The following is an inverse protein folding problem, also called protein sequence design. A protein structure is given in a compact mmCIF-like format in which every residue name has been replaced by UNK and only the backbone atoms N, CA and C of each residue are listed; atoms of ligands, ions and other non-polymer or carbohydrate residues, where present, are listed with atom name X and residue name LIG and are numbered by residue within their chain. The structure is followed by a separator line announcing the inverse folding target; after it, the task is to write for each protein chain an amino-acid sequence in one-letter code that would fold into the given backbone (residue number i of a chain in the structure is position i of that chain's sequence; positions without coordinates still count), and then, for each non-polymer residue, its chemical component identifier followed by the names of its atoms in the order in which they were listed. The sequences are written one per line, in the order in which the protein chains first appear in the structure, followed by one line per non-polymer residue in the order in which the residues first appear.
data_IF_829999667696
#
_entry.id   IF_829999667696
#
_cell.length_a   1.000
_cell.length_b   1.000
_cell.length_c   1.000
_cell.angle_alpha   90.00
_cell.angle_beta   90.00
_cell.angle_gamma   90.00
#
_symmetry.space_group_name_H-M   'P 1'
#
loop_
_entity.id
_entity.type
_entity.pdbx_description
1 polymer ?
#
# COMPACT_ATOMS: atom_id res chain seq x y z
N UNK A 1 19.69 -43.25 54.54
CA UNK A 1 19.00 -44.41 53.98
C UNK A 1 17.91 -44.09 53.48
N UNK A 2 17.78 -44.26 52.31
CA UNK A 2 16.42 -44.48 51.22
C UNK A 2 15.69 -43.38 50.73
N UNK A 3 15.43 -43.26 49.03
CA UNK A 3 15.73 -43.91 48.28
C UNK A 3 15.07 -42.90 47.01
N UNK A 4 15.99 -42.44 46.30
CA UNK A 4 15.17 -41.37 45.17
C UNK A 4 14.72 -42.20 43.69
N UNK A 5 13.61 -42.80 43.08
CA UNK A 5 13.45 -44.16 42.16
C UNK A 5 12.92 -43.26 41.13
N UNK A 6 13.94 -43.20 39.96
CA UNK A 6 13.84 -43.77 39.07
C UNK A 6 12.77 -42.99 37.82
N UNK A 7 12.62 -41.92 37.20
CA UNK A 7 12.09 -41.63 36.02
C UNK A 7 12.98 -40.96 34.81
N UNK A 8 13.56 -41.92 34.33
CA UNK A 8 14.60 -41.94 33.40
C UNK A 8 14.49 -43.48 32.35
N UNK A 9 13.69 -42.82 31.45
CA UNK A 9 13.74 -43.82 30.56
C UNK A 9 13.03 -43.56 29.07
N UNK A 10 12.57 -42.48 28.74
CA UNK A 10 11.42 -41.87 27.62
C UNK A 10 12.26 -41.56 26.64
N UNK A 11 13.37 -41.03 26.84
CA UNK A 11 13.80 -39.66 25.92
C UNK A 11 15.10 -40.18 25.27
N UNK A 12 15.02 -41.30 24.41
CA UNK A 12 16.32 -41.71 23.86
C UNK A 12 15.67 -42.25 22.22
N UNK A 13 14.36 -41.70 22.09
CA UNK A 13 13.62 -42.31 20.82
C UNK A 13 13.13 -41.74 19.55
N UNK A 14 12.67 -40.14 20.08
CA UNK A 14 12.69 -39.41 19.27
C UNK A 14 13.59 -38.40 18.46
N UNK A 15 14.81 -37.99 18.60
CA UNK A 15 15.76 -37.51 17.92
C UNK A 15 15.97 -37.95 16.60
N UNK A 16 15.22 -38.54 15.81
CA UNK A 16 15.94 -39.09 15.04
C UNK A 16 14.58 -38.81 13.67
N UNK A 17 14.38 -37.38 13.35
CA UNK A 17 14.04 -36.97 12.07
C UNK A 17 13.17 -35.62 12.27
N UNK A 18 14.30 -34.69 11.19
CA UNK A 18 13.91 -33.78 10.57
C UNK A 18 14.88 -32.80 9.98
N UNK A 19 15.77 -33.21 9.34
CA UNK A 19 16.53 -32.53 8.23
C UNK A 19 15.96 -31.69 7.38
N UNK A 20 16.34 -30.22 7.35
CA UNK A 20 15.48 -29.42 6.90
C UNK A 20 16.54 -27.33 6.37
N UNK A 21 17.30 -27.70 5.60
CA UNK A 21 18.00 -26.22 5.80
C UNK A 21 17.34 -24.92 5.12
N UNK A 22 17.64 -23.89 6.10
CA UNK A 22 17.19 -22.96 5.63
C UNK A 22 17.92 -21.49 5.12
N UNK A 23 18.31 -22.19 4.07
CA UNK A 23 19.17 -20.96 3.15
C UNK A 23 17.48 -20.15 2.90
N UNK A 24 17.74 -19.01 3.64
CA UNK A 24 16.64 -17.64 3.17
C UNK A 24 18.07 -16.67 2.81
N UNK A 25 18.35 -16.63 1.56
CA UNK A 25 19.50 -15.65 0.82
C UNK A 25 18.78 -14.40 0.77
N UNK A 26 19.26 -13.39 1.05
CA UNK A 26 19.18 -12.11 0.68
C UNK A 26 19.38 -11.83 -0.80
N UNK A 27 18.59 -12.50 -1.57
CA UNK A 27 18.51 -11.94 -3.52
C UNK A 27 18.01 -10.90 -3.89
N UNK A 28 18.84 -9.80 -4.07
CA UNK A 28 18.85 -8.31 -4.87
C UNK A 28 18.12 -8.81 -6.05
N UNK A 29 17.22 -7.62 -6.91
CA UNK A 29 16.73 -7.31 -7.70
C UNK A 29 17.12 -7.38 -8.99
N UNK A 30 17.11 -8.27 -9.99
CA UNK A 30 17.12 -8.67 -11.20
C UNK A 30 16.18 -8.56 -12.07
N UNK A 31 16.19 -7.60 -12.93
CA UNK A 31 15.09 -7.36 -13.89
C UNK A 31 14.72 -8.48 -15.08
N UNK A 32 13.74 -9.10 -14.43
CA UNK A 32 12.96 -10.50 -15.66
C UNK A 32 12.65 -9.86 -17.20
N UNK A 33 12.98 -10.28 -18.01
CA UNK A 33 12.54 -9.79 -19.11
C UNK A 33 10.72 -10.33 -19.53
N UNK A 34 10.34 -9.95 -19.53
CA UNK A 34 8.44 -10.01 -19.62
C UNK A 34 8.51 -11.44 -20.98
N UNK A 35 8.73 -13.01 -20.85
CA UNK A 35 8.01 -13.88 -21.38
C UNK A 35 6.53 -14.28 -20.98
N UNK A 36 5.53 -13.75 -21.69
CA UNK A 36 4.44 -14.75 -21.35
C UNK A 36 3.44 -15.17 -20.41
N UNK A 37 3.12 -13.99 -19.52
CA UNK A 37 2.20 -14.32 -18.84
C UNK A 37 1.15 -13.44 -18.77
N UNK A 38 0.27 -14.13 -19.28
CA UNK A 38 -1.24 -13.52 -19.56
C UNK A 38 -1.15 -12.20 -18.59
N UNK A 39 -1.68 -10.82 -18.42
CA UNK A 39 -1.79 -10.46 -17.45
C UNK A 39 -2.66 -10.62 -16.66
N UNK A 40 -2.54 -11.07 -15.05
CA UNK A 40 -3.65 -11.28 -14.10
C UNK A 40 -4.29 -10.44 -14.32
N UNK A 41 -5.79 -10.63 -14.24
CA UNK A 41 -7.30 -9.86 -14.93
C UNK A 41 -6.87 -8.96 -13.80
N UNK A 42 -6.69 -7.69 -14.28
CA UNK A 42 -7.10 -6.25 -13.36
C UNK A 42 -8.60 -6.45 -12.55
N UNK A 43 -9.00 -6.33 -11.87
CA UNK A 43 -10.27 -6.42 -11.97
C UNK A 43 -10.79 -5.48 -12.19
N UNK A 44 -11.93 -5.04 -13.03
CA UNK A 44 -12.56 -4.20 -13.68
C UNK A 44 -12.17 -3.22 -14.83
N UNK A 45 -11.07 -4.37 -15.42
CA UNK A 45 -10.50 -3.85 -16.38
C UNK A 45 -11.02 -4.07 -17.82
N UNK A 46 -11.15 -3.49 -18.91
CA UNK A 46 -11.63 -4.08 -20.33
C UNK A 46 -10.82 -5.36 -20.73
N UNK A 47 -11.41 -6.32 -21.48
CA UNK A 47 -10.71 -7.22 -22.32
C UNK A 47 -9.61 -6.35 -22.96
N UNK A 48 -8.43 -6.99 -23.14
CA UNK A 48 -7.13 -6.24 -24.24
C UNK A 48 -6.69 -5.23 -23.43
N UNK A 49 -7.04 -4.46 -22.51
CA UNK A 49 -6.35 -3.47 -21.65
C UNK A 49 -5.17 -3.89 -20.92
N UNK A 50 -4.30 -3.07 -21.21
CA UNK A 50 -2.78 -3.76 -21.30
C UNK A 50 -2.44 -2.97 -19.90
N UNK A 51 -0.83 -3.36 -19.56
CA UNK A 51 -0.67 -1.79 -18.58
C UNK A 51 0.25 -1.13 -18.75
N UNK A 52 0.04 0.56 -18.14
CA UNK A 52 1.29 1.32 -18.26
C UNK A 52 2.64 1.13 -18.53
N UNK A 53 3.16 1.06 -19.63
CA UNK A 53 4.62 0.71 -20.23
C UNK A 53 4.75 -0.78 -20.89
N UNK A 54 3.65 -1.51 -21.10
CA UNK A 54 3.73 -2.58 -21.69
C UNK A 54 3.55 -2.42 -23.24
N UNK A 55 3.82 -3.17 -24.04
CA UNK A 55 3.52 -2.78 -25.80
C UNK A 55 2.13 -3.58 -26.01
N UNK A 56 1.54 -2.75 -26.92
CA UNK A 56 0.50 -3.01 -27.47
C UNK A 56 1.24 -3.46 -28.99
N UNK A 57 0.51 -5.09 -29.18
CA UNK A 57 1.06 -5.90 -29.90
C UNK A 57 -0.39 -5.77 -30.96
N UNK A 58 -1.59 -5.19 -30.47
CA UNK A 58 -2.31 -4.86 -31.93
C UNK A 58 -1.64 -3.73 -33.26
N UNK A 59 -0.86 -2.79 -32.60
CA UNK A 59 -0.17 -1.67 -33.42
C UNK A 59 1.01 -0.86 -32.56
N UNK A 60 2.23 -0.82 -33.27
CA UNK A 60 3.33 0.02 -32.72
C UNK A 60 3.54 0.64 -33.53
N UNK A 61 4.30 2.16 -33.31
CA UNK A 61 4.49 2.99 -34.36
C UNK A 61 4.87 4.27 -33.60
N UNK A 62 5.73 5.47 -33.74
CA UNK A 62 6.37 6.37 -33.48
C UNK A 62 4.74 7.59 -33.42
N UNK A 63 3.93 6.92 -34.24
CA UNK A 63 2.87 8.12 -34.58
C UNK A 63 1.11 7.79 -33.45
N UNK A 64 1.69 6.21 -33.31
CA UNK A 64 0.53 5.51 -32.33
C UNK A 64 0.65 6.25 -30.67
N UNK A 65 -0.17 6.94 -29.70
CA UNK A 65 0.26 7.35 -28.70
C UNK A 65 0.27 6.06 -27.98
N UNK A 66 0.78 5.88 -26.71
CA UNK A 66 1.10 5.01 -26.04
C UNK A 66 1.34 5.50 -24.55
N UNK A 67 0.89 4.73 -23.44
CA UNK A 67 0.94 5.37 -21.87
C UNK A 67 2.27 4.69 -21.45
N UNK A 68 2.95 5.82 -21.38
CA UNK A 68 4.30 5.41 -20.67
C UNK A 68 4.92 5.13 -19.48
N UNK A 69 3.90 5.61 -18.53
CA UNK A 69 3.59 5.89 -17.07
C UNK A 69 2.27 5.95 -16.60
N UNK A 70 2.55 5.80 -14.88
CA UNK A 70 0.96 6.07 -14.25
C UNK A 70 1.75 6.60 -12.93
N UNK A 71 1.02 7.36 -12.23
CA UNK A 71 1.18 7.44 -11.11
C UNK A 71 0.02 7.44 -10.27
N UNK A 72 -0.43 7.04 -9.04
CA UNK A 72 -0.23 5.86 -8.47
C UNK A 72 0.69 4.83 -9.91
N UNK A 73 1.95 4.03 -9.78
CA UNK A 73 2.25 3.00 -10.25
C UNK A 73 1.41 1.74 -10.35
N UNK A 74 1.10 0.55 -11.14
CA UNK A 74 0.62 -0.59 -11.46
C UNK A 74 1.40 -1.59 -9.85
N UNK A 75 0.45 -2.10 -9.07
CA UNK A 75 0.85 -3.03 -8.28
C UNK A 75 1.06 -1.98 -7.29
N UNK A 76 1.11 -0.53 -6.94
CA UNK A 76 1.60 0.11 -5.74
C UNK A 76 0.48 -0.27 -4.66
N UNK A 77 0.85 -0.94 -3.53
CA UNK A 77 0.37 -0.74 -1.92
C UNK A 77 0.33 -0.21 -1.42
N UNK A 78 1.24 0.91 -1.37
CA UNK A 78 1.33 1.88 -0.24
C UNK A 78 0.75 3.24 -0.64
N UNK A 79 -0.27 3.37 -1.75
CA UNK A 79 -0.34 4.74 -1.99
C UNK A 79 -0.82 5.67 -0.94
N UNK A 80 -1.04 6.56 -1.23
CA UNK A 80 -1.88 7.79 -0.24
C UNK A 80 -3.21 8.06 -0.53
N UNK A 81 -3.64 8.42 0.24
CA UNK A 81 -5.30 8.52 -0.06
C UNK A 81 -5.55 9.94 -0.44
N UNK A 82 -4.94 10.88 0.22
CA UNK A 82 -5.03 12.10 -0.35
C UNK A 82 -3.64 12.73 -1.12
N UNK A 83 -3.70 14.03 -1.95
CA UNK A 83 -2.60 14.68 -2.06
C UNK A 83 -2.33 16.15 -1.73
N UNK A 84 -1.27 15.97 -1.04
CA UNK A 84 -1.55 17.69 -0.25
C UNK A 84 -1.96 19.35 -1.47
N UNK A 85 -2.45 19.71 -1.18
CA UNK A 85 -2.73 21.46 -1.70
C UNK A 85 -3.98 20.98 -2.57
N UNK A 86 -4.70 19.74 -2.74
CA UNK A 86 -5.51 19.28 -3.31
C UNK A 86 -7.21 19.69 -2.79
N UNK A 87 -7.95 20.67 -3.10
CA UNK A 87 -9.01 20.64 -2.24
C UNK A 87 -10.26 19.79 -2.01
N UNK A 88 -10.61 19.59 -0.86
CA UNK A 88 -11.25 18.77 -0.43
C UNK A 88 -10.46 17.32 -0.13
N UNK A 89 -9.00 17.50 0.26
CA UNK A 89 -8.41 16.25 0.57
C UNK A 89 -8.08 15.25 -0.82
N UNK A 90 -9.06 15.64 -1.95
CA UNK A 90 -8.28 14.84 -2.95
C UNK A 90 -7.21 14.77 -3.41
N UNK A 91 -7.26 13.16 -4.46
CA UNK A 91 -5.82 12.61 -4.84
C UNK A 91 -5.82 12.54 -6.13
N UNK A 92 -4.75 13.14 -6.72
CA UNK A 92 -4.22 13.09 -8.33
C UNK A 92 -3.74 12.17 -8.53
N UNK A 93 -4.65 11.27 -9.98
CA UNK A 93 -3.91 9.85 -10.54
C UNK A 93 -3.50 10.76 -11.90
N UNK A 94 -1.85 10.06 -12.04
CA UNK A 94 -1.46 10.97 -13.57
C UNK A 94 -1.35 9.79 -14.56
N UNK A 95 -1.61 9.88 -15.40
CA UNK A 95 -0.82 9.25 -16.80
C UNK A 95 0.32 10.10 -18.02
N UNK A 96 0.98 9.54 -18.13
CA UNK A 96 2.25 9.94 -18.97
C UNK A 96 2.01 9.62 -20.40
N UNK A 97 1.88 9.94 -21.42
CA UNK A 97 1.57 9.30 -22.85
C UNK A 97 2.92 9.80 -23.50
N UNK A 98 3.64 8.86 -24.25
CA UNK A 98 4.70 8.97 -25.64
C UNK A 98 4.86 10.65 -26.75
N UNK A 99 3.00 11.12 -26.67
CA UNK A 99 3.17 11.65 -27.74
C UNK A 99 2.15 12.94 -26.72
N UNK A 100 1.33 14.10 -27.61
CA UNK A 100 0.73 15.10 -26.79
C UNK A 100 -0.04 14.38 -27.30
N UNK A 101 -1.57 14.57 -26.65
CA UNK A 101 -3.01 13.92 -26.68
C UNK A 101 -3.88 15.47 -27.01
N UNK A 102 -4.96 15.07 -27.63
CA UNK A 102 -6.02 15.95 -27.60
C UNK A 102 -6.96 16.23 -26.44
N UNK A 103 -6.88 16.68 -25.84
CA UNK A 103 -7.28 17.45 -24.52
C UNK A 103 -8.79 17.31 -24.35
N UNK A 104 -9.86 17.26 -25.56
CA UNK A 104 -10.98 17.18 -25.67
C UNK A 104 -11.44 15.37 -25.38
N UNK A 105 -10.65 14.67 -26.03
CA UNK A 105 -10.63 13.23 -25.65
C UNK A 105 -10.30 12.88 -24.66
N UNK A 106 -9.40 13.44 -23.68
CA UNK A 106 -8.75 12.85 -22.62
C UNK A 106 -9.85 13.72 -21.38
N UNK A 107 -10.65 12.93 -20.54
CA UNK A 107 -11.60 13.47 -19.87
C UNK A 107 -12.64 12.11 -19.05
N UNK A 108 -13.70 13.15 -17.77
CA UNK A 108 -13.89 11.51 -17.05
C UNK A 108 -14.44 10.26 -17.55
N UNK A 109 -14.55 10.16 -19.27
CA UNK A 109 -15.15 9.50 -19.56
C UNK A 109 -14.26 8.27 -20.06
N UNK A 110 -13.13 8.97 -20.74
CA UNK A 110 -11.90 7.96 -21.49
C UNK A 110 -10.67 7.43 -20.33
N UNK A 111 -10.84 8.75 -18.96
CA UNK A 111 -9.79 7.99 -18.33
C UNK A 111 -10.90 8.41 -16.61
N UNK A 112 -10.77 7.13 -16.43
CA UNK A 112 -11.83 6.50 -15.34
C UNK A 112 -11.14 5.89 -13.79
N UNK A 113 -11.36 6.04 -12.85
CA UNK A 113 -11.13 5.27 -11.65
C UNK A 113 -12.15 4.58 -10.93
N UNK A 114 -11.86 3.33 -10.29
CA UNK A 114 -13.02 2.31 -9.63
C UNK A 114 -12.38 1.70 -8.60
N UNK A 115 -13.04 2.03 -7.52
CA UNK A 115 -12.65 0.63 -6.94
C UNK A 115 -13.21 -0.29 -6.68
N UNK A 116 -12.46 -1.19 -6.78
CA UNK A 116 -12.84 -2.98 -6.87
C UNK A 116 -13.74 -2.71 -5.73
N UNK A 117 -14.76 -3.39 -6.65
CA UNK A 117 -15.94 -4.01 -5.84
C UNK A 117 -16.89 -2.53 -5.91
N UNK A 118 -16.91 -1.46 -6.11
CA UNK A 118 -17.87 -0.40 -5.69
C UNK A 118 -17.84 0.32 -7.32
N UNK A 119 -18.73 1.65 -7.37
CA UNK A 119 -19.03 2.36 -8.94
C UNK A 119 -17.50 3.07 -9.32
N UNK A 120 -17.86 3.51 -10.19
CA UNK A 120 -16.48 4.51 -10.86
C UNK A 120 -16.90 5.83 -9.85
N UNK A 121 -15.36 6.47 -9.64
CA UNK A 121 -15.53 7.61 -9.20
C UNK A 121 -16.00 8.86 -10.24
N UNK A 122 -16.82 10.07 -9.90
CA UNK A 122 -16.68 11.17 -10.38
C UNK A 122 -15.99 12.03 -10.23
N UNK A 123 -14.77 12.14 -10.97
CA UNK A 123 -13.70 13.39 -10.64
C UNK A 123 -13.93 14.17 -11.11
N UNK A 124 -13.11 16.00 -10.21
CA UNK A 124 -13.67 17.23 -10.23
C UNK A 124 -13.46 17.23 -12.26
N UNK A 125 -11.78 16.98 -12.29
CA UNK A 125 -11.13 17.47 -13.51
C UNK A 125 -10.18 15.99 -14.24
N UNK A 126 -10.16 16.20 -15.57
CA UNK A 126 -9.15 16.12 -16.14
C UNK A 126 -8.70 16.62 -17.17
N UNK A 127 -7.56 16.75 -16.20
CA UNK A 127 -6.38 18.26 -17.17
C UNK A 127 -5.22 17.72 -17.83
N UNK A 128 -4.56 18.07 -18.64
CA UNK A 128 -3.68 17.92 -19.23
C UNK A 128 -2.81 18.96 -18.77
N UNK A 129 -1.23 18.70 -18.93
CA UNK A 129 -0.18 19.29 -18.92
C UNK A 129 -0.07 20.37 -20.13
N UNK A 130 0.92 21.71 -19.88
CA UNK A 130 1.30 22.47 -20.69
C UNK A 130 1.89 22.05 -22.54
N UNK A 131 2.50 20.28 -21.87
CA UNK A 131 2.73 19.82 -23.33
C UNK A 131 2.17 18.59 -23.98
N UNK A 132 0.74 18.68 -23.02
CA UNK A 132 -0.42 17.73 -23.37
C UNK A 132 -0.08 16.18 -23.62
N UNK A 133 0.95 15.83 -22.74
CA UNK A 133 1.54 14.73 -22.63
C UNK A 133 0.97 14.07 -20.77
N UNK A 134 1.07 14.53 -19.78
CA UNK A 134 0.74 14.28 -18.68
C UNK A 134 -1.00 14.34 -18.23
N UNK A 135 -1.72 13.49 -18.82
CA UNK A 135 -2.93 13.93 -17.72
C UNK A 135 -3.11 13.24 -16.50
N UNK A 136 -3.92 14.29 -15.82
CA UNK A 136 -3.96 14.23 -14.09
C UNK A 136 -5.60 14.14 -13.86
N UNK A 137 -6.02 13.19 -13.31
CA UNK A 137 -7.47 12.70 -12.48
C UNK A 137 -7.31 13.53 -11.35
N UNK A 138 -8.17 14.44 -11.14
CA UNK A 138 -8.58 15.00 -9.60
C UNK A 138 -9.94 14.21 -8.99
N UNK A 139 -9.97 13.38 -8.31
CA UNK A 139 -10.85 13.05 -7.09
C UNK A 139 -10.93 14.33 -6.27
N UNK A 140 -12.68 14.26 -6.37
CA UNK A 140 -13.29 15.67 -5.41
C UNK A 140 -13.05 15.49 -3.43
N UNK A 141 -12.79 13.96 -3.05
CA UNK A 141 -12.39 13.69 -1.99
C UNK A 141 -11.39 12.65 -2.02
N UNK A 142 -10.54 12.59 -0.54
CA UNK A 142 -10.23 11.51 -0.70
C UNK A 142 -10.28 10.08 -0.90
N UNK A 143 -9.45 9.46 -0.93
CA UNK A 143 -9.84 7.69 -1.53
C UNK A 143 -9.80 7.23 -0.07
N UNK A 144 -10.80 6.36 0.08
CA UNK A 144 -10.95 5.11 0.74
C UNK A 144 -9.65 4.66 1.39
N UNK A 145 -9.53 4.33 2.67
CA UNK A 145 -7.90 3.86 3.25
C UNK A 145 -8.12 2.32 2.77
N UNK A 146 -7.39 1.58 2.88
CA UNK A 146 -6.98 -0.26 2.46
C UNK A 146 -7.84 -0.33 1.42
N UNK A 147 -8.08 0.76 0.58
CA UNK A 147 -8.90 0.04 -0.57
C UNK A 147 -8.14 -0.07 -2.36
N UNK A 148 -8.14 -0.67 -2.89
CA UNK A 148 -8.00 -1.43 -4.26
C UNK A 148 -8.78 -0.48 -4.95
N UNK A 149 -7.83 0.43 -6.17
CA UNK A 149 -8.22 1.19 -6.76
C UNK A 149 -7.88 0.85 -8.61
N UNK A 150 -9.02 0.63 -9.24
CA UNK A 150 -8.41 0.21 -11.28
C UNK A 150 -8.86 1.52 -11.98
N UNK A 151 -7.68 2.25 -12.34
CA UNK A 151 -7.78 3.03 -13.19
C UNK A 151 -7.41 2.66 -14.69
N UNK A 152 -8.35 3.07 -15.29
CA UNK A 152 -8.84 2.90 -16.93
C UNK A 152 -8.25 4.35 -18.02
N UNK A 153 -7.53 4.14 -18.99
CA UNK A 153 -7.42 4.66 -20.22
C UNK A 153 -8.09 4.28 -21.58
N UNK A 154 -9.37 4.20 -22.25
CA UNK A 154 -9.82 3.78 -23.16
C UNK A 154 -9.29 4.54 -24.38
N UNK A 155 -9.59 3.12 -25.45
CA UNK A 155 -9.33 3.56 -26.63
C UNK A 155 -9.71 4.86 -27.37
N UNK A 156 -10.57 6.14 -26.96
CA UNK A 156 -11.37 6.59 -26.99
C UNK A 156 -9.94 7.89 -27.28
N UNK A 157 -9.45 7.70 -26.42
CA UNK A 157 -8.47 8.88 -26.14
C UNK A 157 -7.14 8.97 -27.18
N UNK A 158 -7.66 9.99 -27.58
CA UNK A 158 -6.56 10.54 -29.09
C UNK A 158 -5.54 11.01 -28.91
N UNK A 159 -4.31 11.02 -29.93
CA UNK A 159 -3.43 12.22 -30.11
C UNK A 159 -3.73 13.15 -30.44
N UNK A 160 -2.92 14.45 -30.08
CA UNK A 160 -3.39 15.99 -31.03
C UNK A 160 -3.45 15.95 -32.07
N UNK A 161 -2.91 14.39 -33.17
CA UNK A 161 -2.90 14.47 -34.27
C UNK A 161 -4.05 13.88 -35.18
N UNK A 162 -5.14 13.54 -34.23
CA UNK A 162 -6.47 12.18 -34.05
C UNK A 162 -6.11 10.57 -34.10
N UNK A 163 -4.81 10.11 -34.13
CA UNK A 163 -4.46 9.15 -33.39
C UNK A 163 -5.09 8.52 -32.78
N UNK A 164 -5.78 7.65 -32.06
CA UNK A 164 -6.47 6.62 -30.87
C UNK A 164 -5.16 5.94 -30.65
N UNK A 165 -5.52 5.40 -29.04
CA UNK A 165 -4.64 4.05 -28.64
C UNK A 165 -4.83 2.96 -29.58
N UNK A 166 -3.81 2.43 -29.20
CA UNK A 166 -4.24 1.23 -29.89
C UNK A 166 -4.45 0.05 -29.05
N UNK A 167 -4.69 0.07 -27.85
CA UNK A 167 -4.80 -0.55 -26.45
C UNK A 167 -5.34 0.06 -25.54
N UNK A 168 -6.54 -0.49 -25.00
CA UNK A 168 -6.62 0.41 -23.53
C UNK A 168 -5.71 -0.03 -22.45
N UNK A 169 -5.65 0.94 -21.65
CA UNK A 169 -4.59 0.84 -20.52
C UNK A 169 -5.40 0.72 -19.44
N UNK A 170 -4.84 -0.39 -18.20
CA UNK A 170 -5.35 -0.33 -16.92
C UNK A 170 -4.41 -0.49 -16.38
N UNK A 171 -4.53 0.05 -14.74
CA UNK A 171 -3.77 -0.60 -13.81
C UNK A 171 -4.49 -0.43 -12.44
N UNK A 172 -3.73 -1.12 -10.91
CA UNK A 172 -4.41 -1.12 -10.07
C UNK A 172 -3.34 -0.33 -9.02
N UNK A 173 -3.98 0.03 -8.05
CA UNK A 173 -3.01 0.51 -6.84
C UNK A 173 -3.99 0.14 -5.67
N UNK A 174 -3.30 -0.51 -3.85
CA UNK A 174 -4.18 -0.10 -3.05
C UNK A 174 -3.85 1.55 -2.37
N UNK A 175 -4.59 1.74 -1.77
CA UNK A 175 -4.26 2.37 -0.85
C UNK A 175 -3.74 2.16 0.74
N UNK A 176 -3.26 2.58 1.23
CA UNK A 176 -2.69 2.80 2.75
C UNK A 176 -3.95 2.38 3.27
N UNK A 177 -3.79 1.57 4.52
CA UNK A 177 -4.51 1.07 5.41
C UNK A 177 -4.10 1.97 6.43
N UNK A 178 -5.16 2.99 7.37
CA UNK A 178 -5.39 4.22 8.11
C UNK A 178 -4.27 3.98 8.97
N UNK A 179 -3.18 4.68 9.35
CA UNK A 179 -2.48 4.27 10.84
C UNK A 179 -3.69 4.48 11.83
N UNK A 180 -3.41 3.36 12.71
CA UNK A 180 -3.59 3.15 13.87
C UNK A 180 -3.21 4.14 14.61
N UNK A 181 -4.58 5.27 14.67
CA UNK A 181 -4.25 6.47 15.94
C UNK A 181 -3.98 5.68 16.96
N UNK A 182 -2.83 5.53 17.67
CA UNK A 182 -2.66 5.25 18.71
C UNK A 182 -3.77 6.05 19.70
N UNK A 183 -4.33 5.23 20.56
CA UNK A 183 -5.07 5.91 22.01
C UNK A 183 -4.28 7.69 21.96
N UNK A 184 -4.76 8.91 22.36
CA UNK A 184 -4.28 9.48 22.87
C UNK A 184 -3.78 9.63 24.34
N UNK A 185 -2.68 10.14 24.40
CA UNK A 185 -1.93 10.15 25.12
C UNK A 185 -3.15 10.23 26.57
N UNK A 186 -3.09 9.42 27.17
CA UNK A 186 -3.61 9.57 28.83
C UNK A 186 -2.96 10.91 29.34
N UNK A 187 -3.60 12.12 29.78
CA UNK A 187 -2.69 13.31 30.52
C UNK A 187 -3.31 12.84 31.99
N UNK A 188 -2.15 12.43 32.58
CA UNK A 188 -2.25 12.41 34.27
C UNK A 188 -2.36 13.54 34.77
N UNK A 189 -2.47 14.81 34.18
CA UNK A 189 -2.26 15.71 34.91
C UNK A 189 -1.13 15.97 35.72
N UNK A 190 -1.40 16.64 36.99
CA UNK A 190 -0.27 16.67 38.21
C UNK A 190 -0.30 15.28 38.84
N UNK A 191 -0.42 14.23 38.79
CA UNK A 191 -0.85 12.84 39.12
C UNK A 191 0.57 12.41 39.69
N UNK A 192 1.32 12.47 40.42
CA UNK A 192 2.77 12.28 41.13
C UNK A 192 2.87 11.84 42.51
N UNK A 193 2.56 10.60 42.91
CA UNK A 193 3.72 9.57 42.52
C UNK A 193 2.17 8.70 41.70
N UNK A 194 2.63 7.74 40.35
CA UNK A 194 1.93 6.97 40.16
C UNK A 194 2.96 5.49 39.90
N UNK A 195 2.13 4.73 40.30
CA UNK A 195 2.72 2.98 40.45
C UNK A 195 2.47 2.39 39.16
N UNK A 196 3.31 1.70 38.26
CA UNK A 196 2.69 0.64 37.54
C UNK A 196 3.18 -0.86 38.31
N UNK A 197 1.97 -1.62 38.23
CA UNK A 197 2.47 -2.56 38.52
C UNK A 197 1.87 -3.81 37.62
N UNK A 198 3.18 -5.03 37.21
CA UNK A 198 2.84 -5.75 36.24
C UNK A 198 3.44 -7.59 36.53
N UNK A 199 2.59 -8.29 36.59
CA UNK A 199 2.94 -10.08 36.83
C UNK A 199 3.80 -10.19 35.35
N UNK A 200 3.49 -9.54 34.00
CA UNK A 200 4.27 -9.99 33.02
C UNK A 200 5.76 -9.13 32.51
N UNK A 201 5.98 -8.62 33.05
CA UNK A 201 6.94 -7.51 32.77
C UNK A 201 6.27 -6.07 31.83
N UNK A 202 7.15 -5.35 31.99
CA UNK A 202 6.99 -3.92 31.54
C UNK A 202 7.80 -3.51 30.41
N UNK A 203 7.53 -3.41 29.04
CA UNK A 203 8.31 -2.94 27.85
C UNK A 203 8.15 -1.67 27.73
N UNK A 204 9.07 -0.40 27.80
CA UNK A 204 9.00 0.69 27.00
C UNK A 204 9.51 0.51 26.26
N UNK A 205 9.22 0.47 24.95
CA UNK A 205 9.82 0.96 23.66
C UNK A 205 10.01 2.19 23.41
N UNK A 206 11.20 2.59 23.42
CA UNK A 206 12.14 4.15 22.89
C UNK A 206 11.31 4.29 21.60
N UNK A 207 10.47 3.98 20.95
CA UNK A 207 10.39 5.07 19.61
C UNK A 207 9.35 6.66 19.56
N UNK A 208 9.71 7.44 19.33
CA UNK A 208 9.22 8.45 19.48
C UNK A 208 7.29 8.61 19.23
N UNK A 209 6.69 9.16 20.07
CA UNK A 209 7.30 10.10 21.37
C UNK A 209 7.68 9.28 21.93
N UNK A 210 8.83 9.82 22.91
CA UNK A 210 9.17 8.63 23.86
C UNK A 210 8.42 9.01 25.53
N UNK A 211 8.20 7.54 25.82
CA UNK A 211 6.91 7.69 27.34
C UNK A 211 8.18 8.17 28.68
N UNK A 212 7.83 8.62 29.13
CA UNK A 212 9.19 8.91 30.57
C UNK A 212 7.90 8.04 31.82
N UNK A 213 9.12 7.48 32.36
CA UNK A 213 8.26 6.53 33.71
C UNK A 213 8.58 7.48 34.76
N UNK A 214 7.92 8.14 35.39
CA UNK A 214 8.63 9.32 36.42
C UNK A 214 8.24 8.76 37.90
N UNK A 215 7.75 7.85 37.81
CA UNK A 215 6.83 6.57 39.16
C UNK A 215 7.42 5.39 38.86
N UNK A 216 7.10 4.50 40.48
CA UNK A 216 7.34 3.33 40.77
C UNK A 216 6.74 3.03 39.95
N UNK A 217 7.89 1.32 39.61
CA UNK A 217 7.96 0.16 38.40
C UNK A 217 7.88 -1.15 39.85
N UNK A 218 6.74 -1.87 39.79
CA UNK A 218 6.62 -3.15 40.26
C UNK A 218 6.43 -4.47 39.30
N UNK A 219 7.95 -5.41 39.41
CA UNK A 219 7.18 -6.52 38.21
C UNK A 219 6.96 -7.55 39.47
N UNK A 220 5.47 -8.41 39.22
CA UNK A 220 5.42 -9.42 40.66
C UNK A 220 4.93 -8.84 41.67
N UNK A 221 3.52 -8.10 41.24
CA UNK A 221 2.53 -7.41 42.70
C UNK A 221 2.35 -9.17 43.30
N UNK A 222 2.85 -9.78 44.51
CA UNK A 222 2.33 -10.52 45.46
C UNK A 222 1.55 -10.08 46.00
N UNK A 223 0.38 -10.53 46.25
CA UNK A 223 -0.33 -9.95 47.42
C UNK A 223 0.04 -9.68 48.67
N UNK A 224 0.23 -8.05 48.66
CA UNK A 224 0.38 -7.47 49.69
C UNK A 224 1.94 -6.30 49.70
N UNK A 225 2.32 -6.63 48.09
CA UNK A 225 3.03 -5.80 47.70
C UNK A 225 3.00 -4.24 48.01
N UNK A 226 3.49 -3.31 48.47
CA UNK A 226 3.37 -2.21 48.83
C UNK A 226 4.51 -1.07 47.62
N UNK A 227 3.86 -0.21 46.91
CA UNK A 227 4.96 0.53 46.34
C UNK A 227 5.66 1.74 47.32
N UNK A 228 6.86 0.93 48.02
CA UNK A 228 7.48 2.12 48.78
C UNK A 228 7.88 3.46 48.06
N UNK A 229 7.65 4.39 48.98
CA UNK A 229 7.83 5.81 48.06
C UNK A 229 8.84 6.22 48.63
N UNK A 230 10.08 6.34 46.80
CA UNK A 230 10.91 6.77 47.31
C UNK A 230 11.43 8.54 47.76
#
# INVERSE_FOLDING_TARGET
MNNFKRYFSGLTRFIALLLGALLAGCGGGGGEGATGSTPGAIPGALPGAIIPGAVCTAAAGATIPTVTLASPTNGNQFVTTSTNGVAGGGKLITASFSLAMDGATINATTFTLTPVGGAALVPVSVTLDAANKVATLTTAVALLADTSYTAIITIGAKSATGTPLACAYAWSFKTVSPAAIGLASVNFGLAAPFGIAATAGVTNTATAPNTIINGDVVLEPVAGATCNAV
#
